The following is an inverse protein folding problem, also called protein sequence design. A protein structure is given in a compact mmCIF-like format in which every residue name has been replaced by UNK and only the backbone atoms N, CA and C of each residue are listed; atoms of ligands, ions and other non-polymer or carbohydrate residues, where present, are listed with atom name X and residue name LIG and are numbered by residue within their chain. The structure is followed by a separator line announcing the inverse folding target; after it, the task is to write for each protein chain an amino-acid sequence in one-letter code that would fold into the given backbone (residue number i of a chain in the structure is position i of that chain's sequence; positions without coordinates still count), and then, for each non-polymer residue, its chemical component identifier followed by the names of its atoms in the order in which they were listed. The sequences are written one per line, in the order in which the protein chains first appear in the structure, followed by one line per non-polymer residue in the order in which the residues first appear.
data_IF_976336194738
#
_entry.id   IF_976336194738
#
_cell.length_a   1.000
_cell.length_b   1.000
_cell.length_c   1.000
_cell.angle_alpha   90.00
_cell.angle_beta   90.00
_cell.angle_gamma   90.00
#
_symmetry.space_group_name_H-M   'P 1'
#
loop_
_entity.id
_entity.type
_entity.pdbx_description
1 polymer ?
#
# COMPACT_ATOMS: atom_id res chain seq x y z
N UNK A 1 13.85 -6.46 18.41
CA UNK A 1 13.21 -5.43 17.95
C UNK A 1 13.34 -5.24 16.24
N UNK A 2 13.02 -6.01 15.50
CA UNK A 2 12.50 -5.23 14.45
C UNK A 2 11.59 -4.15 14.76
N UNK A 3 11.30 -2.74 14.59
CA UNK A 3 10.18 -1.85 14.33
C UNK A 3 9.30 -1.79 13.39
N UNK A 4 7.93 -2.50 13.29
CA UNK A 4 7.23 -2.65 12.57
C UNK A 4 6.39 -1.39 12.40
N UNK A 5 6.58 -0.20 11.63
CA UNK A 5 5.43 0.83 11.89
C UNK A 5 5.49 1.12 13.15
N UNK A 6 6.09 2.52 13.31
CA UNK A 6 5.34 3.55 13.69
C UNK A 6 4.19 3.68 14.35
N UNK A 7 3.29 3.91 15.06
CA UNK A 7 2.41 4.24 15.48
C UNK A 7 1.75 5.73 14.74
N UNK A 8 2.92 6.29 14.73
CA UNK A 8 2.79 8.02 14.22
C UNK A 8 2.50 8.05 12.98
N UNK A 9 2.40 7.14 11.83
CA UNK A 9 2.16 7.55 10.33
C UNK A 9 0.43 7.63 10.56
N UNK A 10 0.32 8.85 9.84
CA UNK A 10 -0.67 9.19 9.96
C UNK A 10 -1.51 8.30 8.80
N UNK A 11 -2.99 8.04 8.99
CA UNK A 11 -3.40 6.62 8.31
C UNK A 11 -4.59 7.74 7.93
N UNK A 12 -5.57 7.70 6.65
CA UNK A 12 -4.56 7.25 5.34
C UNK A 12 -3.30 7.74 5.26
N UNK A 13 -2.39 7.12 4.71
CA UNK A 13 -0.98 7.09 4.14
C UNK A 13 -1.34 8.35 2.45
N UNK A 14 -0.98 8.93 2.02
CA UNK A 14 -1.28 10.11 0.98
C UNK A 14 0.84 9.76 0.42
N UNK A 15 0.30 9.39 -1.05
CA UNK A 15 1.27 9.36 -1.97
C UNK A 15 1.09 10.32 -2.97
N UNK A 16 1.86 10.64 -3.43
CA UNK A 16 1.88 11.75 -4.41
C UNK A 16 2.95 11.30 -5.74
N UNK A 17 2.81 11.25 -6.64
CA UNK A 17 3.50 10.96 -8.01
C UNK A 17 3.21 12.31 -9.23
N UNK A 18 3.98 12.33 -10.04
CA UNK A 18 3.81 13.14 -11.14
C UNK A 18 3.09 11.94 -12.51
N UNK A 19 1.85 12.67 -13.01
CA UNK A 19 1.02 11.70 -13.74
C UNK A 19 0.52 11.92 -15.35
N UNK A 20 -0.03 10.94 -15.48
CA UNK A 20 -1.01 11.85 -17.26
C UNK A 20 -2.33 10.82 -16.83
N UNK A 21 -3.21 11.44 -17.81
CA UNK A 21 -4.48 10.77 -18.01
C UNK A 21 -4.74 9.62 -18.93
N UNK A 22 -4.72 8.74 -18.58
CA UNK A 22 -4.67 7.14 -19.76
C UNK A 22 -6.27 7.34 -19.43
N UNK A 23 -6.45 6.99 -20.96
CA UNK A 23 -8.24 6.73 -21.18
C UNK A 23 -8.96 7.70 -20.17
N UNK A 24 -9.49 7.17 -19.00
CA UNK A 24 -10.65 8.35 -17.92
C UNK A 24 -9.48 8.10 -16.50
N UNK A 25 -8.25 6.86 -16.18
CA UNK A 25 -8.28 6.90 -15.38
C UNK A 25 -6.74 7.92 -15.28
N UNK A 26 -6.12 7.60 -13.80
CA UNK A 26 -4.50 8.73 -13.84
C UNK A 26 -3.48 7.69 -13.80
N UNK A 27 -2.92 7.73 -13.88
CA UNK A 27 -1.67 6.67 -13.81
C UNK A 27 -0.16 7.56 -13.45
N UNK A 28 1.21 6.93 -12.69
CA UNK A 28 2.22 7.80 -12.57
C UNK A 28 2.82 7.69 -14.04
N UNK A 29 3.55 8.37 -14.07
CA UNK A 29 4.64 8.27 -15.40
C UNK A 29 5.98 7.48 -14.87
N UNK A 30 6.00 6.59 -16.00
CA UNK A 30 6.93 5.83 -16.01
C UNK A 30 8.29 6.19 -14.94
N UNK A 31 8.99 7.48 -15.26
CA UNK A 31 10.11 7.82 -14.44
C UNK A 31 9.74 8.78 -13.34
N UNK A 32 8.32 8.91 -12.98
CA UNK A 32 7.73 9.12 -11.77
C UNK A 32 7.92 8.80 -10.67
N UNK A 33 8.19 9.27 -9.29
CA UNK A 33 8.58 9.00 -7.60
C UNK A 33 7.52 8.83 -7.25
N UNK A 34 7.00 7.79 -7.08
CA UNK A 34 6.05 7.64 -5.28
C UNK A 34 6.55 8.07 -4.56
N UNK A 35 6.01 9.05 -3.99
CA UNK A 35 6.75 9.88 -2.76
C UNK A 35 5.49 10.26 -1.39
N UNK A 36 6.26 10.08 -0.37
CA UNK A 36 5.08 10.39 0.45
C UNK A 36 4.70 12.15 1.15
N UNK A 37 5.68 12.62 0.50
CA UNK A 37 6.05 14.30 0.55
C UNK A 37 5.99 14.82 -0.49
N UNK A 38 4.60 15.58 -0.85
CA UNK A 38 3.93 15.98 -1.83
C UNK A 38 5.24 17.29 -2.58
N UNK A 39 6.01 17.98 -1.46
CA UNK A 39 7.12 19.06 -1.93
C UNK A 39 7.90 18.45 -3.33
N UNK A 40 8.23 17.08 -2.85
CA UNK A 40 9.30 16.56 -3.56
C UNK A 40 8.62 16.19 -5.07
N UNK A 41 7.15 15.53 -5.17
CA UNK A 41 6.51 15.71 -6.46
C UNK A 41 6.34 16.61 -7.03
N UNK A 42 5.90 17.51 -6.13
CA UNK A 42 5.86 19.12 -6.90
C UNK A 42 7.35 19.73 -7.60
N UNK A 43 8.14 19.25 -6.69
CA UNK A 43 9.26 20.00 -7.50
C UNK A 43 9.63 18.67 -9.15
N UNK A 44 9.52 17.52 -8.65
CA UNK A 44 9.82 16.67 -9.94
C UNK A 44 8.72 16.68 -11.25
N UNK A 45 7.40 17.68 -10.73
CA UNK A 45 6.38 18.10 -11.96
C UNK A 45 6.87 19.21 -12.55
N UNK A 46 7.62 20.28 -11.67
CA UNK A 46 7.98 21.31 -12.47
C UNK A 46 9.31 21.62 -13.22
N UNK A 47 9.87 20.50 -13.13
CA UNK A 47 11.30 19.29 -13.81
C UNK A 47 10.61 18.68 -15.07
N UNK A 48 9.58 18.11 -15.01
CA UNK A 48 8.55 17.45 -16.07
C UNK A 48 8.80 18.26 -17.55
N UNK A 49 9.52 17.91 -18.43
CA UNK A 49 8.77 18.32 -19.94
C UNK A 49 8.01 17.29 -20.52
N UNK A 50 6.68 16.98 -19.98
CA UNK A 50 5.36 16.12 -20.23
C UNK A 50 4.79 17.49 -19.83
N UNK A 51 4.40 17.54 -21.43
CA UNK A 51 2.55 18.80 -21.80
C UNK A 51 1.46 18.32 -20.76
N UNK A 52 1.52 17.66 -20.42
CA UNK A 52 0.02 16.92 -19.66
C UNK A 52 0.25 16.40 -18.37
N UNK A 53 1.04 16.52 -17.88
CA UNK A 53 1.89 15.84 -16.57
C UNK A 53 1.02 16.65 -15.40
N UNK A 54 0.61 16.15 -14.57
CA UNK A 54 -0.68 16.96 -13.22
C UNK A 54 0.33 16.69 -12.04
N UNK A 55 0.51 16.94 -10.89
CA UNK A 55 0.37 16.36 -9.70
C UNK A 55 -0.87 15.42 -9.19
N UNK A 56 -0.61 13.41 -9.15
CA UNK A 56 -1.70 13.44 -8.53
C UNK A 56 -1.17 12.48 -6.82
N UNK A 57 -1.86 11.89 -6.47
CA UNK A 57 -2.31 11.33 -5.15
C UNK A 57 -3.10 10.13 -5.44
N UNK A 58 -2.73 9.07 -4.50
CA UNK A 58 -3.00 7.83 -4.12
C UNK A 58 -2.87 7.28 -2.48
N UNK A 59 -4.37 7.42 -2.13
CA UNK A 59 -4.61 7.22 -0.54
C UNK A 59 -4.24 5.59 -0.55
N UNK A 60 -3.50 5.44 1.26
CA UNK A 60 -2.80 4.13 1.19
C UNK A 60 -3.83 3.68 2.37
N UNK A 61 -4.52 3.01 2.29
CA UNK A 61 -5.12 2.53 3.57
C UNK A 61 -4.55 1.78 4.41
N UNK A 62 -4.21 1.01 5.52
CA UNK A 62 -3.34 0.09 6.56
C UNK A 62 -3.70 -0.79 6.14
N UNK A 63 -3.09 -2.04 6.38
CA UNK A 63 -3.49 -3.46 6.24
C UNK A 63 -4.44 -3.62 7.57
N UNK A 64 -5.57 -4.74 7.21
CA UNK A 64 -6.49 -5.52 7.97
C UNK A 64 -6.63 -6.87 7.48
N UNK A 65 -7.13 -7.88 8.36
CA UNK A 65 -7.22 -8.93 8.15
C UNK A 65 -8.02 -9.02 6.96
N UNK A 66 -7.83 -10.24 6.41
CA UNK A 66 -8.66 -10.39 5.28
C UNK A 66 -10.19 -11.04 5.66
N UNK A 67 -11.10 -11.00 5.02
CA UNK A 67 -12.52 -11.12 5.28
C UNK A 67 -12.75 -12.11 4.19
N UNK A 68 -13.84 -13.38 4.39
CA UNK A 68 -13.89 -14.28 3.67
C UNK A 68 -15.14 -13.62 2.63
N UNK A 69 -15.74 -11.96 3.19
CA UNK A 69 -16.53 -11.46 1.56
C UNK A 69 -15.50 -11.03 0.61
N UNK A 70 -16.45 -11.32 -0.68
CA UNK A 70 -15.88 -11.11 -1.56
C UNK A 70 -15.90 -9.46 -2.16
N UNK A 71 -15.03 -8.77 -2.33
CA UNK A 71 -15.02 -7.40 -2.44
C UNK A 71 -15.63 -7.30 -4.11
N UNK A 72 -16.03 -6.11 -4.33
CA UNK A 72 -15.86 -5.87 -5.85
C UNK A 72 -15.11 -5.13 -6.30
N UNK A 73 -14.14 -4.18 -5.06
CA UNK A 73 -12.91 -3.75 -5.41
C UNK A 73 -11.62 -4.17 -5.93
N UNK A 74 -10.37 -3.69 -6.58
CA UNK A 74 -9.36 -4.44 -6.49
C UNK A 74 -8.58 -4.45 -5.08
N UNK A 75 -7.97 -5.27 -4.71
CA UNK A 75 -7.31 -5.41 -3.05
C UNK A 75 -6.16 -6.08 -3.10
N UNK A 76 -4.86 -5.32 -2.81
CA UNK A 76 -4.07 -6.21 -2.44
C UNK A 76 -3.51 -6.88 -1.07
N UNK A 77 -3.05 -8.03 -0.94
CA UNK A 77 -3.18 -9.02 -0.07
C UNK A 77 -1.41 -9.28 0.26
N UNK A 78 -1.38 -9.56 1.39
CA UNK A 78 0.03 -10.02 1.82
C UNK A 78 -0.08 -11.43 2.74
N UNK A 79 0.93 -12.02 3.14
CA UNK A 79 0.88 -12.81 4.63
C UNK A 79 1.82 -12.17 5.55
N UNK A 80 1.27 -12.08 6.65
CA UNK A 80 1.34 -11.03 7.75
C UNK A 80 1.76 -11.97 9.10
N UNK A 81 2.59 -11.89 10.14
CA UNK A 81 2.26 -12.03 11.41
C UNK A 81 1.72 -11.56 12.35
N UNK A 82 1.04 -11.84 13.53
CA UNK A 82 0.36 -10.99 13.88
C UNK A 82 1.51 -11.20 15.28
N UNK A 83 1.88 -9.87 15.93
CA UNK A 83 2.56 -9.77 17.52
C UNK A 83 1.70 -8.61 18.22
N UNK A 84 1.26 -9.48 19.11
CA UNK A 84 0.02 -8.48 20.21
C UNK A 84 -1.10 -8.13 19.00
N UNK A 85 -1.27 -6.56 19.05
CA UNK A 85 -1.96 -5.47 18.44
C UNK A 85 -1.96 -5.14 17.14
N UNK A 86 -0.41 -5.66 16.61
CA UNK A 86 0.05 -5.31 15.29
C UNK A 86 0.51 -6.34 14.59
N UNK A 87 0.19 -6.15 13.45
CA UNK A 87 0.43 -7.02 12.54
C UNK A 87 2.24 -6.91 10.88
N UNK A 88 2.51 -7.48 10.95
CA UNK A 88 4.19 -7.69 10.79
C UNK A 88 4.13 -8.63 9.22
N UNK A 89 4.28 -7.77 8.17
CA UNK A 89 4.36 -8.28 6.57
C UNK A 89 5.70 -9.71 7.05
N UNK A 90 5.16 -11.11 6.44
CA UNK A 90 6.24 -12.30 6.29
C UNK A 90 7.25 -11.29 5.60
N UNK A 91 6.62 -10.91 3.98
CA UNK A 91 7.89 -10.31 3.54
C UNK A 91 7.47 -9.33 2.58
N UNK A 92 8.22 -8.33 1.58
CA UNK A 92 7.98 -7.62 0.74
C UNK A 92 6.51 -7.77 -0.56
N UNK A 93 6.24 -9.17 -0.23
CA UNK A 93 5.75 -9.88 -1.49
C UNK A 93 3.95 -9.25 -1.23
N UNK A 94 3.58 -8.97 -2.78
CA UNK A 94 2.40 -8.44 -2.80
C UNK A 94 1.55 -8.72 -4.15
N UNK A 95 0.63 -8.94 -3.53
CA UNK A 95 -0.31 -9.40 -4.89
C UNK A 95 -2.04 -8.57 -5.12
N UNK A 96 -2.34 -8.97 -6.00
CA UNK A 96 -4.04 -8.37 -6.56
C UNK A 96 -4.71 -9.88 -6.43
N UNK A 97 -4.05 -11.36 -6.61
CA UNK A 97 -4.29 -12.34 -7.20
C UNK A 97 -4.36 -12.85 -5.31
N UNK A 98 -5.75 -12.89 -4.92
CA UNK A 98 -6.09 -13.43 -3.18
C UNK A 98 -5.63 -14.62 -3.68
N UNK A 99 -5.68 -15.63 -4.87
CA UNK A 99 -5.62 -17.36 -4.40
C UNK A 99 -4.10 -17.08 -4.35
N UNK A 100 -3.67 -16.37 -5.29
CA UNK A 100 -1.74 -16.74 -5.04
C UNK A 100 -1.25 -16.25 -2.88
N UNK A 101 -1.89 -15.72 -2.38
CA UNK A 101 -1.24 -15.30 -0.98
C UNK A 101 -2.35 -16.30 -0.37
N UNK A 102 -3.50 -16.86 -0.64
CA UNK A 102 -4.25 -17.89 -0.06
C UNK A 102 -3.07 -19.32 -0.07
N UNK A 103 -2.11 -19.34 -1.09
CA UNK A 103 -1.27 -20.65 -1.91
C UNK A 103 0.33 -20.38 -0.66
N UNK A 104 0.21 -18.88 -0.57
CA UNK A 104 1.18 -18.76 0.18
C UNK A 104 1.56 -18.43 1.85
N UNK A 105 0.54 -18.26 1.98
CA UNK A 105 -0.35 -18.75 3.57
C UNK A 105 -0.35 -20.05 4.03
N UNK A 106 -0.74 -21.04 3.18
CA UNK A 106 -0.95 -22.70 3.88
C UNK A 106 0.49 -23.20 3.78
N UNK A 107 1.86 -22.38 2.65
CA UNK A 107 3.04 -22.66 2.82
C UNK A 107 3.41 -22.38 3.94
N UNK A 108 3.47 -20.79 3.86
CA UNK A 108 4.10 -20.71 5.82
C UNK A 108 3.54 -20.97 6.88
N UNK A 109 1.92 -21.51 7.03
CA UNK A 109 1.30 -21.69 8.12
C UNK A 109 2.14 -23.63 8.38
N UNK A 110 2.47 -24.17 7.14
CA UNK A 110 2.89 -25.34 6.91
C UNK A 110 4.31 -25.67 7.67
N UNK A 111 5.32 -24.72 7.02
CA UNK A 111 6.72 -24.83 7.58
C UNK A 111 6.57 -24.58 8.67
N UNK A 112 5.56 -23.50 9.58
CA UNK A 112 5.90 -23.41 11.33
C UNK A 112 5.40 -24.69 11.77
N UNK A 113 4.07 -24.99 11.08
CA UNK A 113 4.06 -26.42 11.85
C UNK A 113 4.88 -27.71 12.07
N UNK A 114 5.99 -27.77 11.09
CA UNK A 114 7.26 -28.62 10.43
C UNK A 114 8.08 -28.15 11.68
N UNK A 115 8.20 -26.65 12.16
CA UNK A 115 9.70 -26.03 12.83
C UNK A 115 9.49 -26.47 14.31
N UNK A 116 10.65 -27.02 14.62
CA UNK A 116 10.75 -27.46 16.07
C UNK A 116 11.07 -26.34 16.91
N UNK A 117 11.36 -25.11 16.60
CA UNK A 117 10.83 -23.63 17.26
C UNK A 117 9.43 -23.41 17.73
N UNK A 118 9.04 -23.88 19.02
CA UNK A 118 7.75 -23.85 19.52
C UNK A 118 7.89 -22.17 20.15
N UNK A 119 7.16 -21.16 19.32
CA UNK A 119 6.17 -19.47 19.82
C UNK A 119 5.51 -19.63 18.96
N UNK A 120 4.44 -19.33 19.71
CA UNK A 120 2.74 -18.85 19.09
C UNK A 120 2.87 -17.81 17.70
N UNK A 121 2.88 -18.50 16.72
CA UNK A 121 2.87 -17.40 15.46
C UNK A 121 1.46 -17.38 14.84
N UNK A 122 0.69 -16.04 15.10
CA UNK A 122 -0.79 -16.22 14.28
C UNK A 122 0.13 -15.85 13.20
N UNK A 123 -0.21 -16.55 12.21
CA UNK A 123 -0.01 -16.28 10.86
C UNK A 123 -1.43 -16.32 9.97
N UNK A 124 -1.64 -14.77 9.22
CA UNK A 124 -2.65 -14.59 8.56
C UNK A 124 -2.48 -14.07 7.42
N UNK A 125 -3.37 -13.64 6.61
CA UNK A 125 -3.98 -13.25 5.17
C UNK A 125 -4.41 -11.75 5.95
N UNK A 126 -3.31 -10.32 5.34
CA UNK A 126 -4.27 -9.44 5.39
C UNK A 126 -4.42 -8.27 4.04
N UNK A 127 -5.50 -7.90 3.65
CA UNK A 127 -5.54 -7.04 2.59
C UNK A 127 -5.55 -5.34 2.88
N UNK A 128 -5.69 -4.72 2.02
CA UNK A 128 -6.01 -3.12 1.40
C UNK A 128 -6.80 -2.91 0.47
N UNK A 129 -7.62 -2.31 0.37
CA UNK A 129 -8.64 -1.97 -1.21
C UNK A 129 -7.14 -1.02 -1.54
N UNK A 130 -6.63 -0.99 -2.94
CA UNK A 130 -6.60 -0.25 -4.10
C UNK A 130 -7.46 0.63 -4.56
N UNK A 131 -7.23 2.48 -4.35
CA UNK A 131 -7.84 3.06 -4.77
C UNK A 131 -7.20 3.46 -5.88
N UNK A 132 -8.23 4.27 -7.04
CA UNK A 132 -7.14 4.89 -8.44
C UNK A 132 -6.06 6.08 -7.71
N UNK A 133 -5.61 6.45 -8.84
CA UNK A 133 -5.27 7.85 -8.98
C UNK A 133 -6.31 9.06 -9.39
N UNK A 134 -6.18 9.95 -8.47
CA UNK A 134 -6.81 11.48 -8.30
C UNK A 134 -5.92 12.38 -8.61
N UNK A 135 -6.02 13.67 -9.32
CA UNK A 135 -5.59 15.12 -9.02
C UNK A 135 -5.40 15.39 -7.51
N UNK A 136 -3.90 15.48 -7.47
CA UNK A 136 -3.92 16.09 -6.13
C UNK A 136 -4.78 17.17 -5.42
N UNK A 137 -5.17 17.42 -4.59
CA UNK A 137 -6.40 18.02 -3.84
C UNK A 137 -5.49 19.79 -3.70
N UNK A 138 -5.71 21.02 -4.01
CA UNK A 138 -5.15 22.49 -3.74
C UNK A 138 -4.64 21.88 -2.22
N UNK A 139 -3.41 22.76 -2.15
CA UNK A 139 -2.84 23.09 -0.66
C UNK A 139 -3.63 23.66 -0.33
N UNK A 140 -4.69 23.27 1.04
CA UNK A 140 -4.90 24.20 2.00
C UNK A 140 -4.88 25.85 2.22
N UNK A 141 -5.47 26.77 1.99
CA UNK A 141 -4.65 28.03 1.96
C UNK A 141 -5.00 28.15 3.61
N UNK A 142 -3.79 29.05 4.27
CA UNK A 142 -4.20 29.57 5.65
C UNK A 142 -5.32 30.65 5.24
N UNK A 143 -6.53 30.32 5.81
CA UNK A 143 -7.58 31.47 6.20
C UNK A 143 -6.75 32.58 6.76
N UNK A 144 -6.42 33.74 5.92
CA UNK A 144 -5.67 34.86 6.42
C UNK A 144 -6.70 35.58 7.66
#
# INVERSE_FOLDING_TARGET
MHPGTPSSVPVPLLVYAVGIRVGTEFEPLHASKVTLHRRAAEAELAESDEQYAVLIEQRILPWAPATDEHHTGLYEYTVAYRDGDHYTPWGLSFSTDRSAIELELATVQRAIAESPVGGPFDVLMLERPIFPWYIARPRAMPLS
#
